data_IF_210157760499
#
_entry.id   IF_210157760499
#
_cell.length_a   1.000
_cell.length_b   1.000
_cell.length_c   1.000
_cell.angle_alpha   90.00
_cell.angle_beta   90.00
_cell.angle_gamma   90.00
#
_symmetry.space_group_name_H-M   'P 1'
#
loop_
_entity.id
_entity.type
_entity.pdbx_description
1 polymer ?
#
# COMPACT_ATOMS: atom_id res chain seq x y z
N UNK A 1 -10.61 -0.90 -5.16
CA UNK A 1 -10.02 -0.36 -3.49
C UNK A 1 -9.35 0.24 -2.81
N UNK A 2 -9.08 1.09 -2.20
CA UNK A 2 -7.99 1.61 -1.70
C UNK A 2 -8.05 1.59 -0.19
N UNK A 3 -6.58 1.48 0.02
CA UNK A 3 -5.91 1.65 1.74
C UNK A 3 -5.29 2.79 1.96
N UNK A 4 -5.54 3.86 2.44
CA UNK A 4 -5.32 4.69 3.11
C UNK A 4 -3.98 4.57 3.60
N UNK A 5 -3.78 3.97 4.52
CA UNK A 5 -2.22 3.96 4.96
C UNK A 5 -2.24 2.96 5.91
N UNK A 6 -0.81 2.02 5.99
CA UNK A 6 -0.50 1.25 7.09
C UNK A 6 0.69 1.28 7.70
N UNK A 7 0.39 1.07 8.77
CA UNK A 7 1.70 1.11 10.11
C UNK A 7 2.05 -0.06 10.91
N UNK A 8 2.96 -0.27 11.01
CA UNK A 8 3.57 -1.44 11.86
C UNK A 8 4.71 -0.49 12.75
N UNK A 9 5.03 -0.51 13.98
CA UNK A 9 5.83 -0.37 15.09
C UNK A 9 7.29 -0.75 14.74
N UNK A 10 8.10 -0.07 15.02
CA UNK A 10 9.58 -0.39 14.81
C UNK A 10 9.59 -1.91 14.96
N UNK A 11 9.32 -2.18 16.45
CA UNK A 11 9.60 -3.46 17.08
C UNK A 11 8.77 -4.67 16.74
N UNK A 12 8.17 -4.37 16.19
CA UNK A 12 7.24 -5.56 15.33
C UNK A 12 7.28 -5.76 13.83
N UNK A 13 8.12 -5.08 13.25
CA UNK A 13 8.34 -5.22 12.14
C UNK A 13 9.30 -6.28 11.77
N UNK A 14 9.38 -6.96 10.47
CA UNK A 14 10.08 -8.18 10.13
C UNK A 14 9.17 -9.47 10.86
N UNK A 15 8.23 -9.71 11.40
CA UNK A 15 7.22 -10.55 11.75
C UNK A 15 6.19 -10.64 11.38
N UNK A 16 5.96 -10.15 10.02
CA UNK A 16 4.74 -10.27 9.31
C UNK A 16 3.56 -9.99 9.51
N UNK A 17 3.97 -9.17 9.83
CA UNK A 17 1.99 -8.14 10.66
C UNK A 17 1.53 -7.47 9.80
N UNK A 18 2.70 -6.45 8.93
CA UNK A 18 2.26 -5.68 7.76
C UNK A 18 1.93 -6.54 6.20
N UNK A 19 2.14 -8.30 5.99
CA UNK A 19 1.63 -9.13 5.20
C UNK A 19 0.29 -9.38 5.60
N UNK A 20 0.02 -9.14 6.93
CA UNK A 20 -1.40 -9.58 7.49
C UNK A 20 -1.95 -8.95 7.33
N UNK A 21 -2.09 -7.90 8.06
CA UNK A 21 -2.74 -6.03 7.61
C UNK A 21 -2.96 -6.22 6.16
N UNK A 22 -2.14 -5.80 5.23
CA UNK A 22 -2.22 -5.77 3.53
C UNK A 22 -3.48 -7.33 3.06
N UNK A 23 -3.30 -8.70 3.77
CA UNK A 23 -3.99 -9.57 3.48
C UNK A 23 -6.03 -9.44 3.66
N UNK A 24 -5.62 -9.11 4.99
CA UNK A 24 -7.14 -9.06 6.07
C UNK A 24 -7.34 -7.43 5.15
N UNK A 25 -6.87 -6.51 4.84
CA UNK A 25 -7.77 -5.26 3.92
C UNK A 25 -7.68 -6.17 2.68
N UNK A 26 -7.45 -6.65 1.47
CA UNK A 26 -7.22 -7.47 0.36
C UNK A 26 -8.88 -7.98 0.63
N UNK A 27 -9.03 -8.98 1.49
CA UNK A 27 -9.79 -10.01 1.97
C UNK A 27 -11.52 -8.98 2.19
N UNK A 28 -11.23 -7.87 2.88
CA UNK A 28 -11.92 -7.09 3.37
C UNK A 28 -12.55 -6.65 1.99
N UNK A 29 -11.64 -5.95 1.18
CA UNK A 29 -11.76 -5.44 -0.19
C UNK A 29 -12.79 -6.43 -1.05
N UNK A 30 -12.04 -7.88 -1.51
CA UNK A 30 -12.71 -8.54 -1.87
C UNK A 30 -14.10 -9.01 -1.46
N UNK A 31 -14.73 -9.52 -0.27
CA UNK A 31 -15.58 -9.07 0.05
C UNK A 31 -16.44 -8.45 0.02
N UNK A 32 -16.43 -6.70 -0.88
CA UNK A 32 -16.99 -5.62 -1.34
C UNK A 32 -17.36 -6.42 -2.37
N UNK A 33 -16.78 -7.01 -3.73
CA UNK A 33 -16.71 -7.43 -5.19
C UNK A 33 -15.75 -6.22 -5.28
N UNK A 34 -14.76 -5.48 -4.86
CA UNK A 34 -13.72 -5.12 -4.98
C UNK A 34 -12.53 -5.74 -5.65
N UNK A 35 -11.99 -5.78 -6.75
CA UNK A 35 -10.80 -6.87 -7.48
C UNK A 35 -9.65 -6.09 -7.12
N UNK A 36 -9.55 -4.73 -7.26
CA UNK A 36 -8.56 -3.69 -7.45
C UNK A 36 -7.94 -3.44 -5.80
N UNK A 37 -6.58 -3.64 -5.50
CA UNK A 37 -6.23 -2.70 -4.33
C UNK A 37 -5.18 -1.73 -4.91
N UNK A 38 -5.28 -1.11 -4.08
CA UNK A 38 -4.39 0.49 -4.33
C UNK A 38 -4.14 1.27 -2.88
N UNK A 39 -2.62 1.91 -2.52
CA UNK A 39 -2.16 2.19 -1.36
C UNK A 39 -1.24 3.23 -2.29
N UNK A 40 -1.07 4.24 -1.54
CA UNK A 40 0.08 5.22 -1.81
C UNK A 40 1.37 5.29 -0.74
N UNK A 41 2.02 5.81 -0.95
CA UNK A 41 3.49 5.45 0.00
C UNK A 41 4.09 7.01 -0.67
N UNK A 42 4.90 7.67 0.24
CA UNK A 42 6.45 8.69 -0.17
C UNK A 42 7.42 7.77 -0.80
N UNK A 43 7.53 8.64 -2.20
CA UNK A 43 8.33 8.51 -3.04
C UNK A 43 10.01 7.74 -2.41
N UNK A 44 10.18 8.52 -1.51
CA UNK A 44 11.30 8.58 -0.31
C UNK A 44 11.12 7.56 0.17
N UNK A 45 10.29 6.86 0.94
CA UNK A 45 10.26 5.34 1.57
C UNK A 45 10.15 4.27 1.04
N UNK A 46 11.55 4.13 0.99
CA UNK A 46 11.94 3.29 0.25
C UNK A 46 12.02 1.20 0.99
N UNK A 47 11.35 1.72 2.22
CA UNK A 47 11.20 0.50 3.70
C UNK A 47 9.79 -0.05 2.94
N UNK A 48 8.87 1.03 2.74
CA UNK A 48 7.14 0.94 2.64
C UNK A 48 7.41 0.55 1.20
N UNK A 49 8.00 0.95 -0.11
CA UNK A 49 7.96 0.73 -1.57
C UNK A 49 8.73 -0.82 -1.67
N UNK A 50 9.56 -0.76 -1.25
CA UNK A 50 10.28 -2.60 -1.47
C UNK A 50 9.40 -3.42 -0.77
N UNK A 51 8.81 -3.18 0.13
CA UNK A 51 7.55 -3.83 1.10
C UNK A 51 6.34 -4.60 0.17
N UNK A 52 5.83 -3.41 -0.71
CA UNK A 52 4.72 -3.25 -1.81
C UNK A 52 5.55 -4.56 -3.25
N UNK A 53 6.46 -4.09 -3.55
CA UNK A 53 6.92 -4.76 -4.75
C UNK A 53 7.07 -6.61 -4.56
N UNK A 54 7.95 -6.58 -2.67
CA UNK A 54 7.84 -8.21 -2.51
C UNK A 54 6.35 -9.08 -1.96
N UNK A 55 5.52 -7.84 -2.03
CA UNK A 55 4.26 -8.68 -2.03
C UNK A 55 3.15 -8.57 -3.39
N UNK A 56 4.26 -8.13 -5.10
CA UNK A 56 3.61 -8.17 -5.94
C UNK A 56 2.81 -7.09 -6.19
N UNK A 57 3.09 -5.82 -5.79
CA UNK A 57 2.56 -4.49 -5.84
C UNK A 57 3.26 -3.95 -7.01
N UNK A 58 3.06 -3.52 -8.13
CA UNK A 58 3.42 -2.69 -9.13
C UNK A 58 3.48 -1.37 -8.99
N UNK A 59 4.41 -0.31 -9.17
CA UNK A 59 4.08 1.11 -9.44
C UNK A 59 2.80 1.56 -10.36
N UNK A 60 1.77 2.25 -10.06
CA UNK A 60 1.29 2.41 -11.54
C UNK A 60 0.55 3.85 -11.42
N UNK A 61 1.08 4.64 -10.80
CA UNK A 61 0.75 6.35 -10.52
C UNK A 61 1.76 6.64 -10.15
N UNK A 62 1.73 8.34 -9.96
CA UNK A 62 2.46 8.73 -8.74
C UNK A 62 1.53 10.11 -9.10
N UNK A 63 1.69 11.05 -7.70
CA UNK A 63 0.91 12.27 -7.95
C UNK A 63 2.14 13.12 -6.61
N UNK A 64 1.65 14.93 -6.67
CA UNK A 64 2.19 15.28 -6.02
C UNK A 64 1.20 15.22 -4.28
N UNK A 65 2.19 15.32 -3.25
CA UNK A 65 0.97 15.66 -1.94
C UNK A 65 0.22 16.91 -1.88
N UNK A 66 -0.87 17.20 -1.66
CA UNK A 66 -1.79 17.80 -1.64
C UNK A 66 -2.28 18.37 -0.56
N UNK A 67 -2.09 17.88 0.90
CA UNK A 67 -3.22 17.62 1.87
C UNK A 67 -2.90 18.80 2.63
N UNK A 68 -1.16 19.64 2.22
CA UNK A 68 -1.37 20.23 3.31
C UNK A 68 0.12 21.61 2.77
N UNK A 69 -0.46 22.69 3.07
CA UNK A 69 0.71 23.74 2.42
C UNK A 69 2.26 23.29 2.84
N UNK A 70 2.89 23.32 1.76
CA UNK A 70 4.07 22.88 1.55
C UNK A 70 4.64 21.21 1.30
N UNK A 71 3.70 20.41 1.20
CA UNK A 71 3.33 18.98 0.61
C UNK A 71 3.82 18.74 -0.59
N UNK A 72 3.73 19.87 -1.54
CA UNK A 72 3.95 20.06 -3.13
C UNK A 72 5.28 19.42 -3.57
N UNK A 73 6.39 19.54 -2.39
CA UNK A 73 8.09 19.13 -2.65
C UNK A 73 7.72 17.83 -2.46
N UNK A 74 6.62 16.55 -1.96
CA UNK A 74 6.88 15.38 -1.64
C UNK A 74 5.53 14.93 -2.80
N UNK A 75 6.35 13.56 -3.24
CA UNK A 75 5.70 12.95 -4.52
C UNK A 75 4.93 11.35 -3.76
N UNK A 76 4.18 11.03 -4.13
CA UNK A 76 3.34 9.71 -3.51
C UNK A 76 3.52 8.80 -4.77
N UNK A 77 3.93 7.07 -4.66
CA UNK A 77 4.04 6.25 -5.38
C UNK A 77 2.78 5.90 -4.98
N UNK A 78 1.77 5.15 -6.33
CA UNK A 78 0.45 4.38 -5.60
C UNK A 78 1.30 2.92 -6.34
N UNK A 79 0.77 2.39 -5.34
CA UNK A 79 1.23 0.67 -5.47
C UNK A 79 0.10 0.08 -6.13
N UNK A 80 -0.73 -0.96 -6.64
CA UNK A 80 -1.81 -1.46 -7.25
C UNK A 80 -1.33 -2.90 -7.71
N UNK A 81 -2.43 -3.23 -7.37
CA UNK A 81 -3.27 -4.95 -7.51
C UNK A 81 -4.46 -4.96 -8.32
N UNK A 82 -4.29 -5.88 -9.18
CA UNK A 82 -5.15 -6.27 -10.34
C UNK A 82 -6.24 -6.60 -9.68
N UNK A 83 -5.95 -7.90 -8.75
CA UNK A 83 -6.78 -8.90 -8.18
C UNK A 83 -6.32 -8.92 -6.85
N UNK A 84 -7.21 -8.51 -5.83
CA UNK A 84 -7.17 -8.86 -4.70
C UNK A 84 -6.39 -10.46 -3.45
N UNK A 85 -7.62 -11.22 -4.73
CA UNK A 85 -6.74 -12.40 -4.15
C UNK A 85 -5.43 -12.97 -4.22
N UNK A 86 -4.71 -12.36 -4.95
CA UNK A 86 -3.28 -12.45 -5.42
C UNK A 86 -2.33 -12.22 -4.21
N UNK A 87 -3.34 -11.58 -3.15
CA UNK A 87 -2.61 -11.09 -1.59
C UNK A 87 -2.83 -12.03 -0.67
N UNK A 88 -4.38 -12.57 -0.84
CA UNK A 88 -4.91 -13.58 0.07
C UNK A 88 -4.42 -14.99 0.34
N UNK A 89 -3.35 -15.32 -0.55
CA UNK A 89 -2.88 -16.71 -0.55
C UNK A 89 -1.74 -16.66 0.37
#
# INVERSE_FOLDING_TARGET
>A
GEVYAIYVLPAAQGKGHGRALIRECARALASRGLSSLLIWVLRENQIGRGFYERLGGTAVREKQLEEFPGAEEHVEVGYGWKDTRALVG
#
